data_IF_971938946442
#
_entry.id   IF_971938946442
#
_cell.length_a   1.000
_cell.length_b   1.000
_cell.length_c   1.000
_cell.angle_alpha   90.00
_cell.angle_beta   90.00
_cell.angle_gamma   90.00
#
_symmetry.space_group_name_H-M   'P 1'
#
loop_
_entity.id
_entity.type
_entity.pdbx_description
1 polymer ?
#
# COMPACT_ATOMS: atom_id res chain seq x y z
N UNK A 1 -5.85 13.57 -10.07
CA UNK A 1 -6.97 12.42 -10.33
C UNK A 1 -6.34 11.33 -9.57
N UNK A 2 -6.97 10.94 -8.58
CA UNK A 2 -7.16 9.88 -7.29
C UNK A 2 -7.04 8.97 -8.30
N UNK A 3 -5.47 8.05 -7.92
CA UNK A 3 -5.47 6.60 -8.63
C UNK A 3 -6.60 5.38 -7.73
N UNK A 4 -7.28 4.92 -8.47
CA UNK A 4 -8.37 4.27 -8.02
C UNK A 4 -7.62 2.67 -6.99
N UNK A 5 -6.80 2.27 -7.40
CA UNK A 5 -5.94 1.25 -6.71
C UNK A 5 -5.25 1.60 -5.87
N UNK A 6 -4.96 2.80 -5.38
CA UNK A 6 -4.23 3.16 -4.47
C UNK A 6 -5.08 3.12 -3.42
N UNK A 7 -6.21 3.57 -2.98
CA UNK A 7 -7.18 3.41 -1.77
C UNK A 7 -7.44 2.11 -1.95
N UNK A 8 -7.63 1.49 -2.40
CA UNK A 8 -7.88 -0.20 -2.14
C UNK A 8 -7.15 -0.70 -1.76
N UNK A 9 -6.23 -0.89 -2.51
CA UNK A 9 -4.59 -1.28 -2.09
C UNK A 9 -4.26 -0.88 -0.46
N UNK A 10 -4.03 0.23 -0.11
CA UNK A 10 -3.56 0.78 0.94
C UNK A 10 -4.69 0.15 1.82
N UNK A 11 -5.89 0.30 2.53
CA UNK A 11 -6.75 -0.38 2.72
C UNK A 11 -6.38 -1.68 2.88
N UNK A 12 -6.64 -2.73 2.25
CA UNK A 12 -6.32 -4.14 2.39
C UNK A 12 -4.39 -4.59 2.48
N UNK A 13 -3.57 -3.54 2.79
CA UNK A 13 -2.21 -3.28 3.13
C UNK A 13 -2.87 -3.19 4.51
N UNK A 14 -3.29 -2.53 4.96
CA UNK A 14 -3.68 -2.13 6.82
C UNK A 14 -3.97 -3.06 7.32
N UNK A 15 -4.91 -4.40 6.51
CA UNK A 15 -6.08 -5.07 7.30
C UNK A 15 -4.87 -6.69 7.22
N UNK A 16 -3.28 -6.18 6.48
CA UNK A 16 -3.17 -7.58 6.30
C UNK A 16 -3.43 -8.55 5.41
N UNK A 17 -3.77 -8.19 4.27
CA UNK A 17 -4.31 -8.85 3.34
C UNK A 17 -3.43 -9.32 2.21
N UNK A 18 -2.23 -8.26 1.98
CA UNK A 18 -1.20 -8.19 1.70
C UNK A 18 0.01 -7.77 2.10
N UNK A 19 1.17 -8.33 1.46
CA UNK A 19 2.63 -8.60 1.72
C UNK A 19 3.17 -6.96 1.31
N UNK A 20 4.65 -7.11 1.67
CA UNK A 20 5.27 -5.86 0.59
C UNK A 20 5.78 -6.55 -0.96
N UNK A 21 5.65 -7.93 -0.99
CA UNK A 21 5.76 -8.69 -2.37
C UNK A 21 4.36 -7.69 -3.35
N UNK A 22 3.05 -7.94 -2.99
CA UNK A 22 2.22 -7.98 -3.37
C UNK A 22 2.23 -6.62 -4.07
N UNK A 23 2.86 -5.59 -3.07
CA UNK A 23 2.63 -4.21 -3.60
C UNK A 23 4.22 -3.73 -4.33
N UNK A 24 4.82 -4.66 -4.59
CA UNK A 24 5.87 -4.55 -5.92
C UNK A 24 5.14 -5.01 -6.88
N UNK A 25 4.70 -5.92 -6.71
CA UNK A 25 3.41 -6.74 -8.17
C UNK A 25 2.78 -5.39 -8.40
N UNK A 26 2.35 -4.67 -7.83
CA UNK A 26 1.31 -3.68 -7.90
C UNK A 26 2.06 -2.68 -8.55
N UNK A 27 3.55 -2.23 -8.25
CA UNK A 27 4.14 -1.44 -8.94
C UNK A 27 4.47 -1.45 -10.62
N UNK A 28 4.49 -3.17 -10.51
CA UNK A 28 5.36 -3.67 -11.81
C UNK A 28 4.13 -3.96 -12.78
N UNK A 29 3.12 -4.19 -12.30
CA UNK A 29 1.64 -3.93 -13.11
C UNK A 29 1.04 -2.58 -13.33
N UNK A 30 1.71 -1.68 -12.79
CA UNK A 30 1.22 -0.08 -13.11
C UNK A 30 0.33 0.36 -12.34
N UNK A 31 -0.45 -0.75 -11.38
CA UNK A 31 -1.50 -0.30 -10.79
C UNK A 31 -1.26 1.23 -9.51
N UNK A 32 -0.10 0.89 -8.79
CA UNK A 32 0.64 2.02 -8.05
C UNK A 32 1.84 2.58 -8.17
N UNK A 33 2.03 3.43 -8.04
CA UNK A 33 3.35 4.41 -8.61
C UNK A 33 4.59 3.49 -7.27
N UNK A 34 5.75 3.70 -7.28
CA UNK A 34 7.02 3.79 -6.21
C UNK A 34 6.62 4.58 -4.94
N UNK A 35 6.11 5.67 -5.84
CA UNK A 35 6.12 6.50 -3.77
C UNK A 35 5.16 6.30 -3.69
N UNK A 36 3.83 6.03 -4.12
CA UNK A 36 2.75 5.21 -3.18
C UNK A 36 2.38 4.10 -2.72
N UNK A 37 3.86 3.33 -3.09
CA UNK A 37 3.94 2.24 -2.35
C UNK A 37 4.53 2.42 -1.72
N UNK A 38 5.68 3.47 -1.40
CA UNK A 38 6.44 3.89 -0.01
C UNK A 38 5.65 4.55 0.88
N UNK A 39 4.48 5.37 0.72
CA UNK A 39 3.53 5.72 1.53
C UNK A 39 2.17 4.74 2.03
N UNK A 40 2.33 3.96 1.08
CA UNK A 40 1.32 2.40 1.61
C UNK A 40 2.21 1.81 3.24
N UNK A 41 3.48 1.61 2.84
CA UNK A 41 4.23 1.04 3.63
C UNK A 41 4.35 2.00 5.38
N UNK A 42 4.62 3.06 5.08
CA UNK A 42 4.91 3.73 5.70
C UNK A 42 3.88 4.57 6.39
N UNK A 43 2.22 4.34 6.09
CA UNK A 43 1.26 4.65 7.14
C UNK A 43 0.97 3.36 7.77
N UNK A 44 1.25 2.41 7.21
CA UNK A 44 1.11 1.33 8.21
C UNK A 44 1.68 1.18 9.41
N UNK A 45 2.68 1.63 9.68
CA UNK A 45 4.13 1.21 10.64
C UNK A 45 3.77 1.98 11.50
N UNK A 46 3.47 3.66 11.56
CA UNK A 46 2.13 4.33 12.36
C UNK A 46 1.36 4.16 13.13
N UNK A 47 0.12 2.83 12.40
CA UNK A 47 -0.57 2.36 13.01
C UNK A 47 -0.10 1.27 14.20
N UNK A 48 0.33 0.49 13.61
CA UNK A 48 1.00 -0.57 14.56
C UNK A 48 1.79 -0.04 16.10
N UNK A 49 2.25 0.91 15.43
CA UNK A 49 3.29 1.41 16.70
C UNK A 49 2.36 2.47 17.93
N UNK A 50 1.02 2.38 17.64
CA UNK A 50 -0.34 3.25 18.34
C UNK A 50 -1.02 2.21 19.18
N UNK A 51 -0.46 1.22 19.35
CA UNK A 51 -1.31 -0.12 20.51
C UNK A 51 -0.29 -0.56 21.58
#
# INVERSE_FOLDING_TARGET
MDNFWYGIIKEYYGLGLYAVSDLDTFVQAKWITADEKTEIIGTNITQVSAS
#
